data_IF_720154330308
#
_entry.id   IF_720154330308
#
_cell.length_a   1.000
_cell.length_b   1.000
_cell.length_c   1.000
_cell.angle_alpha   90.00
_cell.angle_beta   90.00
_cell.angle_gamma   90.00
#
_symmetry.space_group_name_H-M   'P 1'
#
loop_
_entity.id
_entity.type
_entity.pdbx_description
1 polymer ?
#
# COMPACT_ATOMS: atom_id res chain seq x y z
N UNK A 1 1.62 2.13 4.69
CA UNK A 1 1.31 0.71 5.60
C UNK A 1 2.68 0.13 6.27
N UNK A 2 3.64 0.42 6.69
CA UNK A 2 4.79 0.55 7.54
C UNK A 2 4.35 0.29 9.18
N UNK A 3 4.04 2.30 9.02
CA UNK A 3 3.73 2.41 10.38
C UNK A 3 2.28 1.20 11.16
N UNK A 4 1.19 0.80 10.00
CA UNK A 4 -0.25 -0.07 10.65
C UNK A 4 0.30 -1.29 10.52
N UNK A 5 1.83 -1.76 9.82
CA UNK A 5 2.26 -3.18 10.38
C UNK A 5 3.18 -3.27 11.79
N UNK A 6 3.38 -2.52 12.28
CA UNK A 6 4.30 -2.33 13.18
C UNK A 6 3.23 -1.60 14.57
N UNK A 7 2.34 -0.78 14.26
CA UNK A 7 1.85 -0.55 15.90
C UNK A 7 0.20 -1.14 15.61
N UNK A 8 -0.44 -1.58 14.54
CA UNK A 8 -1.83 -1.93 14.24
C UNK A 8 -2.42 -0.38 14.02
N UNK A 9 -3.96 -0.80 13.51
CA UNK A 9 -4.84 0.12 12.54
C UNK A 9 -5.13 1.10 13.80
N UNK A 10 -5.38 0.65 14.89
CA UNK A 10 -6.03 1.29 16.06
C UNK A 10 -5.31 2.26 16.92
N UNK A 11 -3.99 1.98 16.77
CA UNK A 11 -2.98 2.58 17.62
C UNK A 11 -2.17 3.16 16.53
N UNK A 12 -2.51 3.86 14.85
CA UNK A 12 -2.18 5.01 14.14
C UNK A 12 -2.73 6.03 14.14
N UNK A 13 -2.32 6.75 14.98
CA UNK A 13 -2.71 7.91 14.97
C UNK A 13 -2.61 9.00 13.67
N UNK A 14 -3.45 10.40 13.76
CA UNK A 14 -3.18 11.17 12.47
C UNK A 14 -2.06 11.78 12.34
N UNK A 15 -1.33 12.13 14.15
CA UNK A 15 -0.43 12.57 14.32
C UNK A 15 0.66 11.99 13.83
N UNK A 16 0.99 10.46 14.39
CA UNK A 16 2.08 9.55 13.74
C UNK A 16 2.13 9.10 12.19
N UNK A 17 0.93 9.19 11.66
CA UNK A 17 0.74 8.84 10.33
C UNK A 17 1.31 10.38 9.86
N UNK A 18 1.00 11.40 10.07
CA UNK A 18 1.51 12.93 9.26
C UNK A 18 2.95 12.47 9.31
N UNK A 19 3.49 12.95 11.11
CA UNK A 19 4.76 12.00 11.06
C UNK A 19 5.68 11.48 10.11
N UNK A 20 5.67 10.20 10.18
CA UNK A 20 5.58 8.79 9.03
C UNK A 20 5.66 9.15 7.45
N UNK A 21 5.03 10.00 7.22
CA UNK A 21 4.60 10.19 6.04
C UNK A 21 5.42 11.73 5.60
N UNK A 22 6.27 12.52 6.74
CA UNK A 22 6.66 13.80 6.54
C UNK A 22 6.26 15.31 5.89
N UNK A 23 4.58 14.59 6.32
CA UNK A 23 3.28 16.17 6.39
C UNK A 23 3.30 16.35 7.62
N UNK A 24 2.59 17.91 7.39
CA UNK A 24 1.72 18.27 8.34
C UNK A 24 0.90 17.76 8.48
N UNK A 25 -0.06 17.85 9.57
CA UNK A 25 -1.41 17.25 9.64
C UNK A 25 -2.10 17.93 9.27
N UNK A 26 -2.22 19.26 8.87
CA UNK A 26 -3.03 19.82 8.20
C UNK A 26 -3.10 19.45 6.36
N UNK A 27 -1.92 19.08 6.25
CA UNK A 27 -1.54 18.98 4.77
C UNK A 27 -2.37 17.38 4.39
N UNK A 28 -2.12 16.49 5.52
CA UNK A 28 -2.54 15.68 5.42
C UNK A 28 -4.18 15.32 5.78
N UNK A 29 -4.76 16.34 6.51
CA UNK A 29 -6.34 16.43 6.20
C UNK A 29 -7.03 17.13 5.05
N UNK A 30 -6.03 18.05 4.76
CA UNK A 30 -7.01 18.81 3.34
C UNK A 30 -6.70 17.49 1.90
N UNK A 31 -6.40 16.30 2.27
CA UNK A 31 -6.26 15.40 1.22
C UNK A 31 -7.18 14.27 1.72
N UNK A 32 -7.17 14.28 2.22
CA UNK A 32 -8.05 12.93 3.38
C UNK A 32 -8.68 13.83 4.27
N UNK A 33 -9.89 13.53 4.82
CA UNK A 33 -10.98 13.99 5.66
C UNK A 33 -11.08 13.31 6.59
N UNK A 34 -10.65 12.06 6.70
CA UNK A 34 -10.65 10.78 8.02
C UNK A 34 -9.00 10.21 7.59
N UNK A 35 -9.29 9.50 8.62
CA UNK A 35 -8.05 8.23 8.29
C UNK A 35 -8.50 7.06 8.14
N UNK A 36 -9.98 6.83 7.84
CA UNK A 36 -10.43 5.56 7.19
C UNK A 36 -10.61 6.12 5.84
N UNK A 37 -10.54 6.86 5.22
CA UNK A 37 -10.38 7.47 3.86
C UNK A 37 -9.05 7.79 3.18
N UNK A 38 -8.39 8.00 4.48
CA UNK A 38 -6.40 8.04 3.54
C UNK A 38 -6.13 6.16 3.91
N UNK A 39 -6.16 4.97 4.58
CA UNK A 39 -6.70 3.99 4.50
C UNK A 39 -6.73 3.41 3.53
N UNK A 40 -8.09 3.85 2.92
CA UNK A 40 -8.84 3.06 1.79
C UNK A 40 -7.96 3.26 0.57
N UNK A 41 -7.58 4.81 -0.12
CA UNK A 41 -7.10 5.50 -0.62
C UNK A 41 -5.37 4.63 -0.49
N UNK A 42 -4.77 4.31 0.09
CA UNK A 42 -3.73 4.00 0.39
C UNK A 42 -3.72 2.20 0.17
N UNK A 43 -5.10 1.48 0.42
CA UNK A 43 -5.08 -0.16 0.12
C UNK A 43 -5.11 0.01 -1.62
N UNK A 44 -6.66 0.64 -2.05
CA UNK A 44 -6.77 0.94 -3.46
C UNK A 44 -5.83 1.00 -4.33
N UNK A 45 -4.64 1.92 -3.90
CA UNK A 45 -3.35 2.32 -4.79
C UNK A 45 -2.73 0.76 -4.97
N UNK A 46 -2.57 -0.01 -3.36
CA UNK A 46 -1.69 -0.85 -3.60
C UNK A 46 -2.11 -1.69 -4.06
N UNK A 47 -3.41 -2.23 -4.38
CA UNK A 47 -4.28 -3.34 -5.13
C UNK A 47 -3.63 -2.91 -6.52
N UNK A 48 -4.04 -2.25 -7.02
CA UNK A 48 -3.37 -1.33 -8.57
C UNK A 48 -2.18 -1.38 -8.77
N UNK A 49 -1.37 -1.10 -7.98
CA UNK A 49 -0.02 -1.26 -8.06
C UNK A 49 0.38 -2.99 -8.41
N UNK A 50 0.24 -3.21 -6.84
CA UNK A 50 0.07 -5.27 -7.16
C UNK A 50 -0.29 -5.76 -8.50
N UNK A 51 -1.63 -5.38 -9.07
CA UNK A 51 -2.12 -5.97 -10.44
C UNK A 51 -1.28 -5.96 -11.36
N UNK A 52 -0.37 -4.82 -11.42
CA UNK A 52 -0.06 -4.53 -12.63
C UNK A 52 1.59 -5.42 -12.57
N UNK A 53 2.02 -5.28 -11.28
CA UNK A 53 3.28 -6.22 -10.69
C UNK A 53 3.10 -7.87 -11.18
N UNK A 54 1.63 -7.91 -11.17
CA UNK A 54 0.91 -9.52 -11.72
C UNK A 54 1.41 -9.92 -13.38
N UNK A 55 0.47 -8.70 -13.77
CA UNK A 55 0.25 -8.85 -15.19
C UNK A 55 1.80 -8.39 -16.00
N UNK A 56 2.67 -7.83 -15.28
CA UNK A 56 4.11 -7.99 -15.83
C UNK A 56 5.33 -9.19 -15.53
N UNK A 57 4.49 -9.83 -14.65
CA UNK A 57 5.21 -11.22 -14.13
C UNK A 57 5.09 -12.05 -15.14
N UNK A 58 3.40 -12.17 -15.44
CA UNK A 58 2.67 -12.92 -16.53
C UNK A 58 3.10 -13.14 -17.58
N UNK A 59 3.50 -11.70 -18.39
CA UNK A 59 4.56 -11.33 -19.34
C UNK A 59 5.62 -11.53 -19.72
N UNK A 60 6.31 -11.87 -19.14
CA UNK A 60 7.49 -12.26 -19.14
C UNK A 60 8.31 -13.80 -19.60
N UNK A 61 9.28 -13.72 -20.26
CA UNK A 61 9.44 -15.50 -20.34
C UNK A 61 9.65 -16.38 -19.04
N UNK A 62 8.53 -17.15 -19.24
CA UNK A 62 8.64 -18.25 -18.18
C UNK A 62 9.83 -19.41 -18.55
N UNK A 63 10.62 -19.10 -17.73
CA UNK A 63 11.80 -20.14 -17.79
C UNK A 63 11.37 -21.25 -17.63
N UNK A 64 12.18 -22.82 -19.03
CA UNK A 64 11.13 -23.95 -19.01
C UNK A 64 11.53 -24.46 -17.51
N UNK A 65 10.23 -24.77 -16.72
CA UNK A 65 10.32 -25.65 -15.89
C UNK A 65 10.03 -24.93 -14.78
N UNK A 66 9.36 -23.58 -14.60
CA UNK A 66 9.19 -22.56 -13.29
C UNK A 66 7.76 -22.78 -13.57
N UNK A 67 6.97 -22.75 -12.79
CA UNK A 67 5.73 -22.60 -12.48
C UNK A 67 5.23 -21.13 -12.66
N UNK A 68 4.78 -20.90 -13.25
CA UNK A 68 4.77 -19.19 -12.93
C UNK A 68 3.38 -18.98 -11.81
N UNK A 69 2.74 -19.48 -11.44
CA UNK A 69 1.97 -19.42 -10.25
C UNK A 69 2.92 -19.63 -9.44
N UNK A 70 4.04 -20.00 -9.06
CA UNK A 70 4.89 -20.01 -7.92
C UNK A 70 5.11 -18.95 -7.70
N UNK A 71 5.95 -17.84 -8.54
CA UNK A 71 6.70 -16.61 -8.54
C UNK A 71 5.65 -15.56 -8.44
N UNK A 72 4.44 -15.95 -7.79
CA UNK A 72 3.40 -14.33 -8.12
C UNK A 72 2.87 -14.62 -5.97
N UNK A 73 3.41 -15.30 -5.52
CA UNK A 73 3.30 -14.76 -3.95
C UNK A 73 3.60 -14.49 -3.44
#
# INVERSE_FOLDING_TARGET
MRLFAEVGYHAATNAMIADAANLTRGAMLYHFASREELVEAAVTHIEVERARLFEAAASGPVAPGVDAAEQAI
#
